data_IF_854835321238
#
_entry.id   IF_854835321238
#
_cell.length_a   1.000
_cell.length_b   1.000
_cell.length_c   1.000
_cell.angle_alpha   90.00
_cell.angle_beta   90.00
_cell.angle_gamma   90.00
#
_symmetry.space_group_name_H-M   'P 1'
#
loop_
_entity.id
_entity.type
_entity.pdbx_description
1 polymer ?
#
# COMPACT_ATOMS: atom_id res chain seq x y z
N UNK A 1 -8.16 -11.46 -5.82
CA UNK A 1 -7.54 -10.42 -7.38
C UNK A 1 -6.25 -10.32 -7.46
N UNK A 2 -6.31 -8.91 -6.06
CA UNK A 2 -5.54 -8.08 -5.69
C UNK A 2 -3.98 -8.96 -5.62
N UNK A 3 -4.03 -9.68 -4.99
CA UNK A 3 -3.07 -10.73 -4.03
C UNK A 3 -2.70 -11.49 -5.15
N UNK A 4 -3.42 -12.21 -5.82
CA UNK A 4 -2.67 -12.76 -7.09
C UNK A 4 -2.30 -12.24 -8.10
N UNK A 5 -3.06 -10.70 -8.48
CA UNK A 5 -2.40 -9.76 -9.13
C UNK A 5 -0.50 -9.45 -8.82
N UNK A 6 -0.70 -8.68 -7.54
CA UNK A 6 0.90 -8.63 -7.32
C UNK A 6 1.60 -9.28 -7.11
N UNK A 7 1.74 -10.79 -6.61
CA UNK A 7 2.47 -12.01 -7.15
C UNK A 7 2.58 -12.11 -7.97
N UNK A 8 1.97 -11.92 -9.45
CA UNK A 8 2.20 -11.99 -10.85
C UNK A 8 3.23 -10.97 -10.64
N UNK A 9 3.30 -9.65 -10.55
CA UNK A 9 3.87 -8.52 -10.84
C UNK A 9 5.14 -8.37 -10.30
N UNK A 10 5.01 -8.60 -8.76
CA UNK A 10 6.10 -7.97 -7.83
C UNK A 10 5.83 -9.53 -6.72
N UNK A 11 6.39 -10.80 -7.22
CA UNK A 11 6.63 -12.43 -6.96
C UNK A 11 7.53 -11.77 -5.47
N UNK A 12 7.37 -11.93 -4.21
CA UNK A 12 7.80 -12.31 -3.11
C UNK A 12 9.28 -13.52 -3.50
N UNK A 13 8.91 -14.39 -4.13
CA UNK A 13 10.14 -15.40 -3.90
C UNK A 13 10.43 -15.83 -5.39
N UNK A 14 11.53 -16.04 -5.98
CA UNK A 14 12.69 -16.66 -4.76
C UNK A 14 13.30 -15.31 -4.72
N UNK A 15 13.87 -15.19 -3.15
CA UNK A 15 14.36 -13.72 -2.61
C UNK A 15 15.60 -13.84 -3.39
N UNK A 16 16.46 -14.28 -4.03
CA UNK A 16 17.22 -13.39 -4.33
C UNK A 16 17.34 -13.12 -5.98
N UNK A 17 16.27 -13.25 -6.32
CA UNK A 17 15.93 -12.10 -7.53
C UNK A 17 16.00 -11.06 -7.27
N UNK A 18 16.11 -10.53 -5.77
CA UNK A 18 15.90 -8.93 -5.76
C UNK A 18 17.75 -8.54 -5.53
N UNK A 19 18.47 -8.05 -5.70
CA UNK A 19 19.68 -7.44 -4.70
C UNK A 19 19.30 -6.51 -3.90
N UNK A 20 18.18 -6.28 -3.61
CA UNK A 20 17.69 -5.45 -2.46
C UNK A 20 17.15 -6.50 -1.01
N UNK A 21 17.58 -7.51 -1.44
CA UNK A 21 17.47 -8.88 -0.52
C UNK A 21 18.97 -10.00 0.00
N UNK A 22 19.83 -8.24 0.09
CA UNK A 22 20.94 -9.15 0.26
C UNK A 22 21.16 -9.44 2.05
N UNK A 23 20.08 -8.54 2.39
CA UNK A 23 20.05 -8.34 3.77
C UNK A 23 19.33 -8.70 4.77
N UNK A 24 18.27 -8.17 3.63
CA UNK A 24 16.56 -8.29 3.99
C UNK A 24 15.84 -9.09 2.87
N UNK A 25 14.70 -9.28 3.17
CA UNK A 25 13.96 -10.32 2.53
C UNK A 25 12.39 -9.37 1.52
N UNK A 26 12.43 -8.43 2.23
CA UNK A 26 10.92 -7.61 1.94
C UNK A 26 10.93 -6.48 0.68
N UNK A 27 11.99 -7.29 -0.57
CA UNK A 27 12.31 -6.18 -2.09
C UNK A 27 10.77 -6.21 -2.89
N UNK A 28 9.87 -7.21 -2.90
CA UNK A 28 8.58 -7.43 -2.95
C UNK A 28 8.06 -6.71 -2.62
N UNK A 29 7.56 -6.39 -1.48
CA UNK A 29 7.02 -5.44 -0.56
C UNK A 29 7.05 -3.86 -0.80
N UNK A 30 8.48 -3.27 -1.36
CA UNK A 30 8.78 -2.26 -1.93
C UNK A 30 7.88 -1.99 -3.18
N UNK A 31 8.28 -3.60 -3.82
CA UNK A 31 7.52 -2.91 -5.13
C UNK A 31 5.70 -3.17 -4.97
N UNK A 32 5.53 -4.13 -4.37
CA UNK A 32 3.55 -4.18 -4.37
C UNK A 32 2.98 -2.66 -4.12
N UNK A 33 4.00 -2.12 -2.85
CA UNK A 33 3.29 -0.59 -2.45
C UNK A 33 3.15 0.14 -3.58
N UNK A 34 4.40 0.28 -4.31
CA UNK A 34 4.44 0.90 -5.54
C UNK A 34 3.80 1.19 -6.35
N UNK A 35 3.46 -0.42 -6.80
CA UNK A 35 1.95 -0.27 -7.66
C UNK A 35 0.78 0.02 -6.98
N UNK A 36 0.35 0.05 -5.99
CA UNK A 36 -0.58 0.68 -4.90
C UNK A 36 -0.74 1.51 -4.70
N UNK A 37 0.25 2.65 -4.92
CA UNK A 37 0.56 3.85 -4.11
C UNK A 37 0.76 3.76 -2.95
N UNK A 38 1.32 4.83 -2.55
CA UNK A 38 1.44 5.38 -0.90
C UNK A 38 0.65 6.17 0.27
N UNK A 39 -0.62 6.42 -0.87
CA UNK A 39 -1.51 7.11 -0.05
C UNK A 39 -2.77 8.02 -1.04
N UNK A 40 -3.71 8.53 -0.20
CA UNK A 40 -4.79 9.20 -1.40
C UNK A 40 -5.18 10.24 -0.79
N UNK A 41 -5.93 11.37 -2.07
CA UNK A 41 -6.27 12.34 -1.24
C UNK A 41 -7.45 12.23 -1.73
N UNK A 42 -8.39 12.50 -0.94
CA UNK A 42 -9.97 12.33 -0.59
C UNK A 42 -10.57 13.64 0.06
N UNK A 43 -11.37 14.29 -1.08
CA UNK A 43 -12.54 15.19 -0.78
C UNK A 43 -12.95 15.10 0.72
N UNK A 44 -13.31 16.51 1.19
CA UNK A 44 -14.24 16.49 2.10
C UNK A 44 -15.68 17.48 2.02
N UNK A 45 -16.62 17.11 1.67
CA UNK A 45 -17.65 18.12 1.35
C UNK A 45 -18.83 18.36 2.68
N UNK A 46 -19.24 19.47 3.31
CA UNK A 46 -20.30 19.34 4.29
C UNK A 46 -19.64 18.46 5.83
N UNK A 47 -18.37 18.38 5.62
CA UNK A 47 -17.76 17.85 6.58
C UNK A 47 -17.90 16.06 6.42
N UNK A 48 -18.13 15.66 5.44
CA UNK A 48 -17.62 14.09 5.29
C UNK A 48 -17.10 14.15 4.20
N UNK A 49 -16.37 12.78 4.30
CA UNK A 49 -15.17 12.43 3.09
C UNK A 49 -16.24 12.05 1.96
N UNK A 50 -15.98 12.79 0.85
CA UNK A 50 -16.96 12.81 -0.44
C UNK A 50 -16.35 11.22 -1.21
N UNK A 51 -16.94 10.24 -0.71
CA UNK A 51 -16.77 9.03 -1.45
C UNK A 51 -17.65 8.33 -2.55
N UNK A 52 -17.98 7.97 -3.43
CA UNK A 52 -18.41 7.52 -4.15
C UNK A 52 -19.44 5.96 -3.92
N UNK A 53 -20.57 5.51 -4.30
CA UNK A 53 -20.80 4.61 -3.56
C UNK A 53 -20.00 3.06 -2.70
N UNK A 54 -18.75 3.29 -4.08
CA UNK A 54 -17.90 1.85 -3.56
C UNK A 54 -16.71 2.54 -3.68
N UNK A 55 -16.50 3.26 -2.87
CA UNK A 55 -15.19 3.98 -2.75
C UNK A 55 -14.77 3.11 -1.26
N UNK A 56 -13.86 2.75 -0.89
CA UNK A 56 -13.29 2.48 0.48
C UNK A 56 -11.52 2.94 0.34
N UNK A 57 -10.99 3.13 1.53
CA UNK A 57 -9.83 3.24 2.03
C UNK A 57 -8.94 2.14 2.74
N UNK A 58 -7.94 1.94 2.55
CA UNK A 58 -7.28 0.50 2.38
C UNK A 58 -6.13 0.66 3.18
N UNK A 59 -5.42 0.27 3.97
CA UNK A 59 -4.01 0.05 4.14
C UNK A 59 -3.34 -1.24 4.06
N UNK A 60 -2.95 -0.93 2.37
CA UNK A 60 -1.95 -2.21 2.53
C UNK A 60 -1.08 -2.68 2.69
N UNK A 61 -1.06 -3.62 3.89
CA UNK A 61 0.21 -4.46 4.36
C UNK A 61 1.05 -4.89 3.76
N UNK A 62 2.06 -4.67 3.36
CA UNK A 62 3.07 -5.86 2.37
C UNK A 62 4.33 -6.70 3.40
N UNK A 63 4.82 -6.07 4.34
CA UNK A 63 5.43 -6.59 5.17
C UNK A 63 5.38 -6.19 6.42
N UNK A 64 4.12 -7.14 6.83
CA UNK A 64 3.71 -6.70 7.97
C UNK A 64 4.62 -7.60 9.65
N UNK A 65 3.41 -8.00 10.48
CA UNK A 65 4.49 -8.65 12.40
C UNK A 65 5.30 -7.88 12.99
N UNK A 66 4.86 -6.34 12.63
CA UNK A 66 5.61 -5.67 13.33
C UNK A 66 5.10 -3.93 13.25
N UNK A 67 5.15 -3.31 14.30
CA UNK A 67 4.43 -1.78 14.47
C UNK A 67 4.38 -1.03 13.32
N UNK A 68 3.58 -0.87 12.68
CA UNK A 68 3.76 0.26 11.49
C UNK A 68 2.26 1.29 11.88
N UNK A 69 2.33 2.38 11.08
CA UNK A 69 1.64 3.66 10.98
C UNK A 69 1.53 4.47 9.81
N UNK A 70 0.08 4.92 9.56
CA UNK A 70 -0.72 5.76 8.74
C UNK A 70 -0.87 6.89 9.26
N UNK A 71 -0.77 8.33 8.11
CA UNK A 71 -0.86 9.45 8.81
C UNK A 71 -2.02 9.87 7.90
N UNK A 72 -2.97 10.57 8.71
CA UNK A 72 -3.88 10.94 7.90
C UNK A 72 -3.90 12.76 8.67
N UNK A 73 -3.79 13.33 7.44
CA UNK A 73 -4.20 15.54 7.93
C UNK A 73 -5.10 15.96 6.47
N UNK A 74 -5.90 17.00 7.59
CA UNK A 74 -6.34 17.54 7.25
C UNK A 74 -6.56 18.92 6.95
N UNK A 75 -6.69 19.53 6.12
CA UNK A 75 -6.90 20.95 5.55
C UNK A 75 -7.93 21.95 5.13
N UNK A 76 -8.17 22.50 5.37
CA UNK A 76 -9.84 23.06 5.23
C UNK A 76 -10.05 24.48 6.45
N UNK A 77 -11.09 24.94 6.54
CA UNK A 77 -12.09 25.92 6.87
C UNK A 77 -13.67 24.90 6.96
#
# INVERSE_FOLDING_TARGET
DFEALLEKLAPEKPYDQYYHNGYEDNADAHLKRTIMGREVVVAITEGKLDLGTWEQIFYGEFDGKRDKRVLVKIIGE
#
